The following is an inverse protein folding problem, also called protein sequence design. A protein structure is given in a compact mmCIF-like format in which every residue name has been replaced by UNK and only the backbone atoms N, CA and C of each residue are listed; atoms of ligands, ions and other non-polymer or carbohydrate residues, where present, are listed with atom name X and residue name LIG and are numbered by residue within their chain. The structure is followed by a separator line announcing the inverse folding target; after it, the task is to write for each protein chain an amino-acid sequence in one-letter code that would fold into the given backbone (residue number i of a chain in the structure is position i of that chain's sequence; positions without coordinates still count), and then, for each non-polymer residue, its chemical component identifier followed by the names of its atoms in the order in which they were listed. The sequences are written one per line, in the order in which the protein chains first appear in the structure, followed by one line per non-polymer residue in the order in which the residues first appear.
data_IF_516382350786
#
_entry.id   IF_516382350786
#
_cell.length_a   1.000
_cell.length_b   1.000
_cell.length_c   1.000
_cell.angle_alpha   90.00
_cell.angle_beta   90.00
_cell.angle_gamma   90.00
#
_symmetry.space_group_name_H-M   'P 1'
#
loop_
_entity.id
_entity.type
_entity.pdbx_description
1 polymer ?
#
# COMPACT_ATOMS: atom_id res chain seq x y z
N UNK A 1 -14.14 -26.16 -54.20
CA UNK A 1 -15.26 -25.90 -53.46
C UNK A 1 -15.18 -25.91 -51.96
N UNK A 2 -13.88 -26.50 -51.73
CA UNK A 2 -13.67 -26.82 -50.48
C UNK A 2 -12.64 -25.46 -49.66
N UNK A 3 -11.61 -24.95 -50.25
CA UNK A 3 -10.53 -24.55 -50.02
C UNK A 3 -11.49 -23.02 -49.33
N UNK A 4 -12.56 -22.80 -49.90
CA UNK A 4 -13.34 -21.00 -49.38
C UNK A 4 -13.74 -21.32 -47.85
N UNK A 5 -14.26 -22.13 -47.91
CA UNK A 5 -14.88 -22.40 -46.29
C UNK A 5 -13.16 -22.28 -45.06
N UNK A 6 -11.92 -22.92 -45.25
CA UNK A 6 -11.13 -22.45 -44.33
C UNK A 6 -10.54 -21.67 -44.53
N UNK A 7 -10.70 -20.85 -45.84
CA UNK A 7 -10.07 -19.28 -45.50
C UNK A 7 -11.49 -18.67 -44.44
N UNK A 8 -12.47 -18.47 -44.66
CA UNK A 8 -13.46 -17.67 -43.76
C UNK A 8 -13.44 -18.09 -42.37
N UNK A 9 -13.04 -19.20 -41.50
CA UNK A 9 -13.37 -19.56 -40.36
C UNK A 9 -12.11 -18.64 -39.64
N UNK A 10 -10.86 -18.62 -40.55
CA UNK A 10 -9.33 -17.76 -39.93
C UNK A 10 -9.40 -16.92 -39.89
N UNK A 11 -10.35 -15.91 -40.88
CA UNK A 11 -10.38 -14.78 -40.92
C UNK A 11 -11.48 -14.00 -39.44
N UNK A 12 -12.37 -15.18 -39.15
CA UNK A 12 -13.28 -14.68 -37.94
C UNK A 12 -12.72 -15.04 -36.62
N UNK A 13 -11.80 -15.70 -36.18
CA UNK A 13 -10.72 -15.74 -35.48
C UNK A 13 -10.06 -14.99 -34.89
N UNK A 14 -9.86 -14.00 -35.54
CA UNK A 14 -8.80 -12.90 -35.56
C UNK A 14 -9.88 -11.67 -34.84
N UNK A 15 -11.08 -11.62 -34.75
CA UNK A 15 -12.25 -10.62 -34.45
C UNK A 15 -12.51 -10.65 -33.19
N UNK A 16 -12.06 -11.44 -32.43
CA UNK A 16 -12.25 -11.94 -30.83
C UNK A 16 -11.41 -12.00 -29.62
N UNK A 17 -10.31 -11.23 -30.54
CA UNK A 17 -9.28 -10.58 -29.13
C UNK A 17 -10.17 -9.36 -28.44
N UNK A 18 -10.36 -9.38 -27.57
CA UNK A 18 -10.74 -8.50 -26.60
C UNK A 18 -10.05 -7.06 -26.61
N UNK A 19 -10.52 -5.68 -27.06
CA UNK A 19 -9.61 -4.99 -27.32
C UNK A 19 -9.54 -4.30 -25.84
N UNK A 20 -8.47 -3.47 -25.15
CA UNK A 20 -8.41 -2.86 -23.65
C UNK A 20 -9.40 -1.78 -24.09
N UNK A 21 -10.42 -1.47 -23.21
CA UNK A 21 -11.51 -0.50 -23.05
C UNK A 21 -10.73 0.42 -22.15
N UNK A 22 -10.85 1.70 -22.90
CA UNK A 22 -10.28 3.17 -21.84
C UNK A 22 -11.22 3.46 -20.76
N UNK A 23 -11.39 3.84 -18.86
CA UNK A 23 -11.60 4.20 -18.06
C UNK A 23 -10.83 5.23 -17.59
N UNK A 24 -11.60 6.67 -17.03
CA UNK A 24 -11.37 7.53 -16.43
C UNK A 24 -11.23 7.34 -14.78
N UNK A 25 -10.56 6.56 -14.06
CA UNK A 25 -10.89 6.59 -12.70
C UNK A 25 -11.37 7.73 -12.23
N UNK A 26 -12.39 8.09 -11.45
CA UNK A 26 -11.97 9.08 -10.11
C UNK A 26 -11.07 9.41 -9.29
N UNK A 27 -10.29 10.31 -8.43
CA UNK A 27 -10.10 9.85 -6.96
C UNK A 27 -11.09 10.19 -6.31
N UNK A 28 -11.05 9.70 -5.56
CA UNK A 28 -12.59 9.50 -4.43
C UNK A 28 -12.19 9.88 -2.57
N UNK A 29 -10.53 9.81 -2.50
CA UNK A 29 -10.09 10.64 -1.82
C UNK A 29 -8.86 10.89 -1.67
N UNK A 30 -8.16 12.15 -1.42
CA UNK A 30 -6.61 12.61 -1.50
C UNK A 30 -6.02 13.40 0.16
N UNK A 31 -5.29 13.24 0.27
CA UNK A 31 -5.01 14.15 1.18
C UNK A 31 -2.98 14.47 1.07
N UNK A 32 -2.28 15.33 2.10
CA UNK A 32 -0.83 15.59 1.98
C UNK A 32 -0.37 15.23 3.27
N UNK A 33 1.15 14.66 3.24
CA UNK A 33 1.37 14.00 4.52
C UNK A 33 2.74 14.89 4.25
N UNK A 34 2.60 16.10 5.86
CA UNK A 34 3.86 16.36 5.44
C UNK A 34 4.94 15.96 7.10
N UNK A 35 6.56 15.56 6.56
CA UNK A 35 7.24 15.31 7.62
C UNK A 35 7.79 16.76 8.29
N UNK A 36 7.66 17.75 7.71
CA UNK A 36 8.09 18.80 8.66
C UNK A 36 7.51 19.16 9.96
N UNK A 37 8.67 19.45 10.80
CA UNK A 37 8.93 19.67 12.38
C UNK A 37 7.48 20.78 12.27
N UNK A 38 6.76 20.01 13.49
CA UNK A 38 5.50 20.59 13.70
C UNK A 38 4.19 20.32 12.76
N UNK A 39 4.61 20.32 11.61
CA UNK A 39 3.10 19.55 10.59
C UNK A 39 3.32 18.22 10.87
N UNK A 40 3.95 17.44 11.60
CA UNK A 40 3.59 16.08 11.57
C UNK A 40 2.47 15.32 11.95
N UNK A 41 1.70 15.44 12.20
CA UNK A 41 0.50 15.63 12.65
C UNK A 41 -0.49 16.49 12.04
N UNK A 42 -0.52 16.84 10.67
CA UNK A 42 -1.59 17.58 10.30
C UNK A 42 -2.16 16.92 9.35
N UNK A 43 -3.42 17.11 9.06
CA UNK A 43 -4.31 16.32 7.96
C UNK A 43 -4.94 17.68 7.12
N UNK A 44 -4.47 16.87 5.78
CA UNK A 44 -4.73 17.92 4.66
C UNK A 44 -6.31 17.60 4.04
N UNK A 45 -6.74 16.94 4.10
CA UNK A 45 -7.75 16.06 3.40
C UNK A 45 -8.94 16.87 3.27
N UNK A 46 -9.43 18.34 3.45
CA UNK A 46 -9.85 19.17 2.81
C UNK A 46 -9.17 20.44 2.04
N UNK A 47 -8.40 19.98 1.85
CA UNK A 47 -6.98 21.19 1.08
C UNK A 47 -7.60 21.11 -0.57
N UNK A 48 -7.69 21.84 -1.03
CA UNK A 48 -7.38 22.08 -2.10
C UNK A 48 -6.31 22.29 -3.27
N UNK A 49 -5.52 21.82 -2.48
CA UNK A 49 -3.95 21.58 -3.01
C UNK A 49 -3.14 20.58 -2.30
N UNK A 50 -2.47 19.79 -2.55
CA UNK A 50 -1.54 18.82 -2.57
C UNK A 50 -0.26 19.08 -2.65
N UNK A 51 0.64 19.33 -2.10
CA UNK A 51 1.96 20.13 -1.88
C UNK A 51 2.89 18.12 -2.35
N UNK A 52 3.87 18.62 -3.34
CA UNK A 52 4.55 17.46 -3.29
C UNK A 52 5.95 17.96 -3.48
N UNK A 53 6.58 18.06 -2.19
CA UNK A 53 8.08 18.48 -1.79
C UNK A 53 9.11 17.38 -1.65
N UNK A 54 9.69 16.77 -1.83
CA UNK A 54 10.70 15.90 -1.51
C UNK A 54 9.90 15.02 -1.17
N UNK A 55 11.22 14.37 -0.09
CA UNK A 55 10.70 13.67 1.45
C UNK A 55 9.72 14.76 2.55
N UNK A 56 9.15 15.85 2.43
CA UNK A 56 8.91 16.97 2.72
C UNK A 56 7.44 16.76 3.22
N UNK A 57 6.71 16.63 1.94
CA UNK A 57 5.11 16.53 1.39
C UNK A 57 5.01 15.56 0.78
N UNK A 58 4.33 14.75 1.34
CA UNK A 58 3.65 13.40 0.14
C UNK A 58 2.22 13.18 -0.31
N UNK A 59 1.77 13.02 -1.60
CA UNK A 59 0.69 13.18 -2.34
C UNK A 59 0.28 11.45 -1.99
N UNK A 60 -0.85 11.37 -0.75
CA UNK A 60 -1.94 10.22 -0.86
C UNK A 60 -2.86 10.05 -1.83
N UNK A 61 -3.61 9.13 -2.61
CA UNK A 61 -4.61 9.13 -3.30
C UNK A 61 -5.24 7.81 -3.26
N UNK A 62 -6.89 7.72 -2.96
CA UNK A 62 -7.60 6.83 -3.61
C UNK A 62 -8.10 6.87 -4.86
N UNK A 63 -8.94 5.89 -5.35
CA UNK A 63 -9.12 5.99 -6.88
C UNK A 63 -10.52 4.79 -6.85
N UNK A 64 -11.94 5.33 -7.24
CA UNK A 64 -12.44 4.45 -7.70
C UNK A 64 -12.39 2.97 -8.56
N UNK A 65 -12.28 2.15 -8.02
CA UNK A 65 -11.69 0.65 -9.08
C UNK A 65 -12.54 -0.09 -9.06
N UNK A 66 -13.83 0.15 -8.78
CA UNK A 66 -15.26 -0.66 -9.11
C UNK A 66 -15.84 -1.56 -10.48
N UNK A 67 -15.36 0.31 -11.31
CA UNK A 67 -15.56 -0.49 -12.79
C UNK A 67 -14.07 -1.40 -13.24
N UNK A 68 -13.41 -1.58 -12.98
CA UNK A 68 -12.62 -2.74 -13.25
C UNK A 68 -12.31 -4.19 -12.75
N UNK A 69 -13.34 -4.20 -11.75
CA UNK A 69 -13.79 -5.80 -10.99
C UNK A 69 -13.69 -6.77 -12.21
N UNK A 70 -12.75 -8.06 -11.89
CA UNK A 70 -12.86 -8.91 -13.27
C UNK A 70 -11.63 -8.19 -14.57
N UNK A 71 -11.33 -7.35 -14.33
CA UNK A 71 -10.42 -6.73 -15.69
C UNK A 71 -9.07 -6.76 -15.58
N UNK A 72 -8.21 -6.93 -16.35
CA UNK A 72 -6.67 -6.80 -16.29
C UNK A 72 -5.98 -5.63 -16.92
N UNK A 73 -5.39 -4.94 -15.73
CA UNK A 73 -5.15 -3.66 -16.43
C UNK A 73 -3.52 -3.54 -17.08
N UNK A 74 -4.09 -2.92 -18.60
CA UNK A 74 -3.00 -3.02 -19.60
C UNK A 74 -2.08 -2.00 -19.90
N UNK A 75 -2.77 -0.66 -19.21
CA UNK A 75 -1.66 0.65 -18.72
C UNK A 75 -2.26 1.49 -17.85
N UNK A 76 -1.89 2.38 -17.46
CA UNK A 76 -2.10 3.22 -16.25
C UNK A 76 -1.22 4.07 -16.00
N UNK A 77 -1.92 5.67 -15.98
CA UNK A 77 -1.24 6.75 -16.05
C UNK A 77 -1.94 7.66 -14.99
N UNK A 78 -1.49 7.91 -14.01
CA UNK A 78 -1.71 8.76 -13.03
C UNK A 78 -1.80 10.75 -13.78
N UNK A 79 -2.74 11.13 -14.29
CA UNK A 79 -2.55 12.51 -14.37
C UNK A 79 -3.01 13.58 -13.00
N UNK A 80 -2.55 14.39 -13.05
CA UNK A 80 -2.38 15.75 -12.03
C UNK A 80 -1.86 16.92 -12.93
N UNK A 81 -2.71 18.00 -12.38
CA UNK A 81 -2.69 19.48 -13.10
C UNK A 81 -1.73 20.22 -11.62
N UNK A 82 -1.02 20.92 -11.90
CA UNK A 82 -0.28 22.26 -11.39
C UNK A 82 -1.46 23.04 -10.47
N UNK A 83 -1.41 23.32 -9.43
CA UNK A 83 -1.72 24.37 -8.72
C UNK A 83 -0.84 25.67 -8.25
N UNK A 84 -0.57 26.14 -9.34
CA UNK A 84 0.42 26.86 -8.49
C UNK A 84 1.37 27.67 -9.92
N UNK A 85 2.36 28.53 -9.62
CA UNK A 85 3.30 29.30 -11.31
C UNK A 85 4.59 28.06 -10.61
N UNK A 86 4.86 27.48 -9.73
CA UNK A 86 6.17 26.53 -9.77
C UNK A 86 5.78 25.28 -10.30
N UNK A 87 6.66 24.60 -10.89
CA UNK A 87 6.48 24.12 -11.96
C UNK A 87 7.60 22.73 -12.29
N UNK A 88 7.92 22.88 -11.17
CA UNK A 88 9.25 22.12 -11.26
C UNK A 88 9.69 20.59 -11.26
N UNK A 89 8.25 19.82 -11.37
CA UNK A 89 8.47 18.43 -10.65
C UNK A 89 8.74 17.33 -12.32
N UNK A 90 10.08 16.92 -11.89
CA UNK A 90 10.55 16.18 -13.13
C UNK A 90 10.38 14.85 -12.79
N UNK A 91 10.44 13.84 -12.02
CA UNK A 91 10.84 12.38 -11.20
C UNK A 91 9.81 12.56 -10.31
N UNK A 92 8.50 11.98 -10.55
CA UNK A 92 7.78 11.35 -9.21
C UNK A 92 8.11 10.28 -8.99
N UNK A 93 7.88 9.33 -7.67
CA UNK A 93 7.90 8.39 -7.13
C UNK A 93 6.45 8.16 -7.37
N UNK A 94 5.99 7.13 -7.32
CA UNK A 94 4.44 6.11 -6.75
C UNK A 94 5.09 5.03 -6.26
N UNK A 95 4.43 4.55 -4.83
CA UNK A 95 4.34 3.86 -4.13
C UNK A 95 2.69 3.04 -4.43
N UNK A 96 2.61 1.93 -4.08
CA UNK A 96 1.37 1.53 -3.66
C UNK A 96 1.26 2.10 -1.89
N UNK A 97 -0.05 2.31 -1.54
CA UNK A 97 0.15 2.02 -0.03
C UNK A 97 -1.09 0.79 0.51
N UNK A 98 -0.54 -0.40 1.34
CA UNK A 98 -1.43 -1.48 2.07
C UNK A 98 -2.51 -0.27 3.28
N UNK A 99 -2.09 0.34 3.85
CA UNK A 99 -2.42 0.20 4.71
C UNK A 99 -3.60 1.28 4.79
N UNK A 100 -4.56 1.13 5.82
CA UNK A 100 -6.20 1.03 5.74
C UNK A 100 -5.80 3.33 6.24
N UNK A 101 -6.51 4.04 5.78
CA UNK A 101 -6.37 5.55 6.19
C UNK A 101 -7.62 6.21 5.81
N UNK A 102 -7.81 7.14 6.17
CA UNK A 102 -9.23 7.61 5.83
C UNK A 102 -8.52 9.52 5.47
N UNK A 103 -9.01 9.89 4.54
CA UNK A 103 -8.70 11.20 4.27
C UNK A 103 -8.88 12.35 4.75
N UNK A 104 -10.06 12.69 6.10
CA UNK A 104 -9.89 13.51 6.78
C UNK A 104 -10.35 14.74 6.37
N UNK A 105 -10.50 15.86 7.33
CA UNK A 105 -11.40 17.38 6.82
C UNK A 105 -10.29 18.51 7.26
N UNK A 106 -8.94 17.82 7.34
CA UNK A 106 -7.91 19.25 7.59
C UNK A 106 -7.78 19.69 6.57
N UNK A 107 -7.02 21.05 6.77
CA UNK A 107 -6.77 22.33 5.85
C UNK A 107 -5.11 22.59 6.24
N UNK A 108 -4.44 21.53 6.71
CA UNK A 108 -3.26 21.40 7.38
C UNK A 108 -3.49 22.01 9.20
N UNK A 109 -4.20 21.36 9.70
CA UNK A 109 -4.63 21.32 11.15
C UNK A 109 -4.35 19.60 11.70
N UNK A 110 -3.73 19.76 13.30
CA UNK A 110 -4.08 18.14 14.09
C UNK A 110 -5.95 17.72 13.97
N UNK A 111 -5.54 16.88 13.70
CA UNK A 111 -6.89 16.14 13.80
C UNK A 111 -7.05 14.60 14.41
N UNK A 112 -7.08 14.48 15.38
CA UNK A 112 -7.64 13.22 16.03
C UNK A 112 -8.17 12.47 15.15
N UNK A 113 -7.86 10.65 15.36
CA UNK A 113 -8.48 9.94 14.30
C UNK A 113 -8.26 9.78 13.06
N UNK A 114 -7.94 10.99 12.35
CA UNK A 114 -7.70 10.92 10.93
C UNK A 114 -6.27 10.68 10.53
N UNK A 115 -5.91 10.69 9.53
CA UNK A 115 -4.43 10.66 9.04
C UNK A 115 -3.51 11.88 8.56
N UNK A 116 -2.49 11.37 9.41
CA UNK A 116 -1.08 12.29 9.14
C UNK A 116 0.13 11.52 9.14
N UNK A 117 1.32 12.29 9.05
CA UNK A 117 2.54 11.52 9.01
C UNK A 117 3.09 10.47 9.66
N UNK A 118 2.92 10.96 11.24
CA UNK A 118 2.93 9.97 12.63
C UNK A 118 2.22 8.63 12.43
N UNK A 119 1.01 8.83 11.85
CA UNK A 119 0.02 8.07 12.27
C UNK A 119 -1.33 7.60 11.05
N UNK A 120 -1.70 6.32 11.05
CA UNK A 120 -3.02 5.70 9.80
C UNK A 120 -4.37 6.66 10.47
N UNK A 121 -3.97 6.60 11.34
CA UNK A 121 -5.76 7.57 12.57
C UNK A 121 -5.04 8.25 13.58
N UNK A 122 -4.65 9.23 13.46
CA UNK A 122 -3.84 10.12 14.92
C UNK A 122 -4.74 9.67 16.33
N UNK A 123 -3.86 8.92 17.14
CA UNK A 123 -3.81 8.78 18.94
C UNK A 123 -4.80 7.44 18.82
N UNK A 124 -4.82 6.83 17.78
CA UNK A 124 -5.73 5.59 17.64
C UNK A 124 -5.09 4.74 16.41
N UNK A 125 -4.33 4.80 16.01
CA UNK A 125 -3.25 3.68 14.94
C UNK A 125 -2.31 4.19 14.66
N UNK A 126 -1.33 3.47 14.16
CA UNK A 126 0.19 3.60 13.67
C UNK A 126 -0.21 3.19 12.24
N UNK A 127 0.65 3.93 11.33
CA UNK A 127 0.47 3.33 9.80
C UNK A 127 1.02 1.63 9.62
N UNK A 128 1.77 0.96 11.02
CA UNK A 128 2.69 -0.10 10.94
C UNK A 128 3.08 0.06 12.14
N UNK A 129 3.03 -1.27 13.05
CA UNK A 129 3.10 -1.71 14.17
C UNK A 129 5.19 -1.26 14.63
N UNK A 130 5.73 -1.03 13.79
CA UNK A 130 7.07 -0.81 14.21
C UNK A 130 7.25 -0.20 13.43
N UNK A 131 6.32 1.12 12.37
CA UNK A 131 7.21 2.09 11.76
C UNK A 131 6.50 3.12 12.58
N UNK A 132 8.10 3.91 12.60
CA UNK A 132 7.89 4.94 13.31
C UNK A 132 7.09 6.05 12.76
N UNK A 133 7.12 6.16 11.54
CA UNK A 133 6.23 6.78 10.71
C UNK A 133 5.99 6.73 8.89
N UNK A 134 4.88 7.61 8.50
CA UNK A 134 4.49 7.34 6.99
C UNK A 134 5.59 6.75 6.15
N UNK A 135 7.06 7.22 5.94
CA UNK A 135 8.17 7.25 4.82
C UNK A 135 9.01 5.54 5.18
N UNK A 136 8.38 5.60 6.61
CA UNK A 136 8.86 3.33 6.82
C UNK A 136 7.96 2.84 6.29
N UNK A 137 6.89 2.91 6.13
CA UNK A 137 5.43 2.70 5.28
C UNK A 137 5.70 2.44 4.08
N UNK A 138 6.12 3.28 3.25
CA UNK A 138 5.45 3.20 2.11
C UNK A 138 6.72 3.03 1.05
N UNK A 139 7.88 3.03 1.47
CA UNK A 139 9.09 2.34 0.92
C UNK A 139 9.51 0.84 1.45
N UNK A 140 8.42 -0.10 2.26
CA UNK A 140 8.91 -1.25 2.30
C UNK A 140 7.69 -2.58 1.53
N UNK A 141 8.18 -3.41 1.51
CA UNK A 141 7.71 -4.47 1.23
C UNK A 141 6.06 -4.89 2.13
N UNK A 142 4.46 -5.17 1.41
CA UNK A 142 4.75 -5.44 0.31
C UNK A 142 4.55 -4.22 -0.82
N UNK A 143 4.65 -3.21 -0.42
CA UNK A 143 4.40 -1.77 -1.67
C UNK A 143 5.13 -1.85 -2.60
N UNK A 144 4.60 -1.36 -3.96
CA UNK A 144 5.41 -1.58 -5.27
C UNK A 144 5.49 -0.14 -5.36
N UNK A 145 7.13 -0.04 -5.39
CA UNK A 145 7.65 1.53 -5.56
C UNK A 145 8.22 1.13 -7.40
N UNK A 146 8.19 2.51 -7.73
CA UNK A 146 8.82 2.96 -9.15
C UNK A 146 8.67 4.64 -9.18
N UNK A 147 9.62 4.63 -10.01
CA UNK A 147 9.81 6.04 -10.47
C UNK A 147 9.87 6.94 -11.68
N UNK A 148 8.86 7.67 -11.95
CA UNK A 148 8.63 7.88 -13.71
C UNK A 148 8.52 9.23 -13.68
N UNK A 149 9.34 9.68 -14.88
CA UNK A 149 9.37 10.87 -15.84
C UNK A 149 7.85 11.55 -15.73
N UNK A 150 7.76 12.91 -15.79
CA UNK A 150 6.88 13.77 -15.39
C UNK A 150 7.03 14.27 -17.00
N UNK A 151 5.81 13.99 -17.50
CA UNK A 151 5.38 14.14 -19.15
C UNK A 151 4.45 15.45 -18.90
N UNK A 152 4.72 16.60 -19.24
CA UNK A 152 4.02 17.67 -19.30
C UNK A 152 2.86 17.54 -20.78
N UNK A 153 1.46 17.96 -20.61
CA UNK A 153 0.06 18.02 -21.18
C UNK A 153 0.01 19.12 -21.35
N UNK A 154 -1.27 19.32 -22.27
CA UNK A 154 -2.40 20.91 -22.16
C UNK A 154 -2.42 21.11 -20.80
N UNK A 155 -3.04 22.74 -21.09
CA UNK A 155 -3.78 23.36 -19.91
C UNK A 155 -3.07 22.82 -18.20
N UNK A 156 -2.14 23.03 -18.71
CA UNK A 156 -1.00 22.67 -17.15
C UNK A 156 -0.98 21.02 -16.49
N UNK A 157 -2.10 20.22 -16.87
CA UNK A 157 -1.77 18.57 -17.15
C UNK A 157 -0.43 18.58 -16.83
N UNK A 158 -0.01 17.52 -15.85
CA UNK A 158 0.80 16.60 -16.16
C UNK A 158 0.89 15.50 -15.61
N UNK A 159 1.99 14.09 -16.14
CA UNK A 159 1.14 12.57 -15.88
C UNK A 159 2.57 11.82 -15.83
N UNK A 160 2.31 10.71 -15.67
CA UNK A 160 3.34 9.84 -15.07
C UNK A 160 2.66 8.27 -15.24
N UNK A 161 3.27 7.50 -15.67
CA UNK A 161 2.75 5.80 -15.98
C UNK A 161 2.64 5.26 -15.08
N UNK A 162 2.14 4.30 -13.97
CA UNK A 162 2.15 3.70 -13.05
C UNK A 162 2.13 2.13 -13.36
N UNK A 163 2.57 1.66 -12.06
CA UNK A 163 3.08 0.22 -12.97
C UNK A 163 1.75 -0.77 -12.47
N UNK A 164 1.22 -1.31 -13.64
CA UNK A 164 -0.01 -1.95 -13.67
C UNK A 164 -0.60 -2.68 -12.16
N UNK A 165 0.50 -3.80 -12.36
CA UNK A 165 0.45 -4.18 -11.27
C UNK A 165 0.39 -3.49 -9.95
N UNK A 166 0.48 -2.28 -9.59
CA UNK A 166 0.30 -1.06 -8.42
C UNK A 166 -1.35 -0.84 -8.77
N UNK A 167 -1.96 -0.44 -9.60
CA UNK A 167 -3.63 -0.54 -10.27
C UNK A 167 -4.02 -2.15 -9.81
N UNK A 168 -3.60 -3.12 -10.30
CA UNK A 168 -4.21 -4.36 -10.14
C UNK A 168 -4.19 -4.44 -8.56
N UNK A 169 -3.70 -4.20 -7.93
CA UNK A 169 -3.15 -4.34 -6.44
C UNK A 169 -4.49 -3.58 -5.93
N UNK A 170 -4.70 -2.62 -6.26
CA UNK A 170 -5.97 -1.48 -5.73
C UNK A 170 -7.22 -2.18 -6.16
N UNK A 171 -7.13 -2.58 -7.18
CA UNK A 171 -8.46 -3.46 -8.07
C UNK A 171 -8.52 -4.93 -7.16
N UNK A 172 -7.55 -5.53 -6.20
CA UNK A 172 -8.01 -6.81 -5.76
C UNK A 172 -7.94 -6.23 -4.14
N UNK A 173 -7.95 -5.24 -3.77
CA UNK A 173 -8.27 -4.66 -2.66
C UNK A 173 -6.37 -5.45 -2.08
N UNK A 174 -5.68 -5.60 -1.82
CA UNK A 174 -4.68 -5.71 -1.68
C UNK A 174 -3.65 -4.36 -1.32
N UNK A 175 -4.07 -3.32 -1.83
CA UNK A 175 -3.72 -1.54 -1.95
C UNK A 175 -4.96 -1.08 -1.68
N UNK A 176 -4.70 0.13 -0.57
CA UNK A 176 -5.99 1.14 -0.52
C UNK A 176 -5.73 2.65 -1.20
N UNK A 177 -4.50 2.45 -1.66
CA UNK A 177 -4.08 3.30 -2.70
C UNK A 177 -2.80 3.52 -3.34
N UNK A 178 -2.66 5.07 -3.55
CA UNK A 178 -1.13 5.07 -4.36
C UNK A 178 -0.83 6.53 -3.27
N UNK A 179 0.37 6.44 -3.28
CA UNK A 179 1.44 7.57 -2.57
C UNK A 179 2.15 8.13 -3.68
N UNK A 180 2.42 9.81 -3.94
CA UNK A 180 3.41 10.19 -5.02
C UNK A 180 4.38 11.26 -4.39
N UNK A 181 5.37 11.09 -4.69
CA UNK A 181 6.41 11.47 -3.93
C UNK A 181 7.30 12.34 -5.13
N UNK A 182 7.66 13.58 -4.88
CA UNK A 182 8.60 14.63 -5.56
C UNK A 182 10.09 14.01 -5.60
N UNK A 183 11.03 13.50 -6.53
CA UNK A 183 11.87 12.63 -5.91
C UNK A 183 13.75 13.27 -6.48
N UNK A 184 13.36 14.59 -7.43
CA UNK A 184 14.32 15.11 -7.67
C UNK A 184 15.13 16.02 -6.56
N UNK A 185 13.58 16.19 -5.89
CA UNK A 185 14.07 17.03 -4.53
C UNK A 185 14.50 18.23 -4.83
N UNK A 186 13.52 18.88 -6.01
CA UNK A 186 14.06 19.93 -6.19
C UNK A 186 13.70 21.56 -4.68
N UNK A 187 14.99 21.27 -3.94
CA UNK A 187 15.28 22.16 -2.82
C UNK A 187 14.49 23.72 -3.19
N UNK A 188 13.51 24.16 -1.97
CA UNK A 188 12.71 25.09 -2.49
C UNK A 188 11.76 25.94 -3.16
N UNK A 189 11.25 24.70 -4.27
CA UNK A 189 10.39 24.58 -4.63
C UNK A 189 8.66 23.45 -4.27
N UNK A 190 7.71 24.52 -3.75
CA UNK A 190 6.35 24.22 -3.21
C UNK A 190 5.67 24.31 -4.63
N UNK A 191 6.30 22.86 -5.32
CA UNK A 191 5.19 22.38 -6.23
C UNK A 191 3.83 21.57 -5.96
N UNK A 192 2.92 22.50 -6.01
CA UNK A 192 1.04 22.15 -5.63
C UNK A 192 0.46 21.62 -7.01
N UNK A 193 0.28 20.60 -6.43
CA UNK A 193 -1.19 19.99 -7.31
C UNK A 193 -2.35 20.09 -6.87
N UNK A 194 -3.31 19.85 -7.90
CA UNK A 194 -4.97 20.46 -7.62
C UNK A 194 -5.37 18.84 -6.71
N UNK A 195 -5.93 19.57 -5.46
CA UNK A 195 -6.58 18.05 -5.16
C UNK A 195 -7.86 17.78 -6.02
N UNK A 196 -8.81 16.87 -5.10
CA UNK A 196 -10.29 16.04 -5.85
C UNK A 196 -11.17 17.78 -5.62
N UNK A 197 -11.20 18.30 -4.59
CA UNK A 197 -11.69 19.23 -3.91
C UNK A 197 -12.06 20.14 -4.93
N UNK A 198 -10.80 20.37 -5.83
CA UNK A 198 -11.20 21.42 -7.00
C UNK A 198 -11.60 20.78 -8.56
N UNK A 199 -13.03 21.18 -8.81
CA UNK A 199 -13.57 21.02 -9.71
C UNK A 199 -13.18 21.51 -10.96
N UNK A 200 -13.28 20.12 -11.78
CA UNK A 200 -12.51 20.60 -13.04
C UNK A 200 -11.15 19.92 -13.25
N UNK A 201 -10.23 19.63 -12.05
CA UNK A 201 -8.89 19.36 -11.52
C UNK A 201 -8.62 18.31 -11.40
N UNK A 202 -9.46 17.78 -10.82
CA UNK A 202 -9.47 16.87 -9.95
C UNK A 202 -8.48 15.93 -10.75
N UNK A 203 -7.54 15.02 -9.51
CA UNK A 203 -6.80 13.70 -10.20
C UNK A 203 -7.50 12.68 -10.60
N UNK A 204 -7.57 11.72 -11.57
CA UNK A 204 -7.51 11.20 -12.02
C UNK A 204 -6.88 9.54 -12.73
N UNK A 205 -6.76 8.51 -12.91
CA UNK A 205 -6.07 7.72 -13.31
C UNK A 205 -7.13 7.01 -14.64
N UNK A 206 -5.94 7.56 -15.33
CA UNK A 206 -6.33 6.98 -17.10
C UNK A 206 -6.49 5.68 -17.27
N UNK A 207 -6.73 4.58 -18.04
CA UNK A 207 -6.55 2.92 -17.25
C UNK A 207 -6.76 2.31 -18.98
N UNK A 208 -6.00 1.69 -19.41
CA UNK A 208 -6.43 0.47 -20.25
C UNK A 208 -6.68 -0.95 -19.72
N UNK A 209 -8.27 -1.48 -20.00
CA UNK A 209 -8.14 -2.65 -19.08
C UNK A 209 -9.02 -3.85 -20.05
N UNK A 210 -8.74 -5.10 -19.79
CA UNK A 210 -9.90 -5.73 -20.89
C UNK A 210 -10.27 -6.95 -19.73
N UNK A 211 -11.40 -7.62 -20.21
CA UNK A 211 -11.84 -8.31 -19.39
C UNK A 211 -10.98 -9.51 -19.10
N UNK A 212 -10.44 -10.49 -17.84
CA UNK A 212 -9.87 -11.39 -17.54
C UNK A 212 -10.82 -12.68 -17.13
N UNK A 213 -11.01 -13.58 -17.65
CA UNK A 213 -11.38 -15.00 -17.29
C UNK A 213 -11.71 -15.09 -15.69
N UNK A 214 -12.48 -15.33 -15.05
CA UNK A 214 -12.33 -15.78 -13.16
C UNK A 214 -11.00 -17.07 -13.37
N UNK A 215 -10.32 -16.51 -12.44
CA UNK A 215 -9.15 -17.22 -12.33
C UNK A 215 -8.54 -17.33 -10.73
N UNK A 216 -9.54 -18.28 -10.11
CA UNK A 216 -8.90 -18.64 -8.70
C UNK A 216 -7.87 -19.26 -8.07
N UNK A 217 -6.79 -18.21 -7.42
CA UNK A 217 -5.52 -18.99 -7.22
C UNK A 217 -5.61 -20.70 -6.52
N UNK A 218 -4.35 -21.16 -6.80
CA UNK A 218 -4.74 -22.31 -5.66
C UNK A 218 -4.27 -21.72 -4.20
N UNK A 219 -4.03 -23.16 -3.65
CA UNK A 219 -4.09 -22.90 -1.87
C UNK A 219 -2.16 -22.58 -1.81
N UNK A 220 -2.05 -21.55 -0.79
CA UNK A 220 -0.73 -21.24 -0.63
C UNK A 220 0.15 -22.60 0.00
N UNK A 221 1.38 -22.49 -0.55
CA UNK A 221 1.74 -23.89 -0.36
C UNK A 221 3.22 -23.34 -0.10
N UNK A 222 3.72 -24.51 0.95
CA UNK A 222 5.40 -24.52 1.91
C UNK A 222 4.66 -23.76 2.67
N UNK A 223 3.70 -23.32 3.83
CA UNK A 223 3.98 -22.62 4.50
C UNK A 223 3.99 -22.94 5.86
N UNK A 224 5.42 -22.34 6.49
CA UNK A 224 5.79 -22.83 7.65
C UNK A 224 6.08 -21.29 8.64
N UNK A 225 5.77 -21.65 9.87
CA UNK A 225 6.03 -20.34 10.84
C UNK A 225 6.79 -21.16 11.86
N UNK A 226 7.44 -20.39 12.44
CA UNK A 226 8.39 -20.41 13.68
C UNK A 226 8.25 -19.59 14.66
N UNK A 227 8.72 -19.01 16.12
CA UNK A 227 9.03 -18.11 16.69
C UNK A 227 10.30 -17.30 15.90
N UNK A 228 10.37 -16.16 16.30
CA UNK A 228 11.66 -15.52 15.59
C UNK A 228 11.82 -14.74 17.34
N UNK A 229 12.58 -15.62 18.73
CA UNK A 229 13.22 -14.80 19.51
C UNK A 229 13.90 -13.43 19.83
N UNK A 230 14.73 -13.26 18.42
CA UNK A 230 16.14 -12.22 18.33
C UNK A 230 15.34 -11.04 17.91
N UNK A 231 13.86 -10.72 17.69
CA UNK A 231 13.10 -9.73 17.59
C UNK A 231 12.37 -9.57 18.30
N UNK A 232 12.10 -10.23 20.13
CA UNK A 232 11.10 -9.88 20.89
C UNK A 232 11.32 -8.97 21.71
N UNK A 233 10.87 -8.29 22.42
CA UNK A 233 10.57 -7.02 23.60
C UNK A 233 10.32 -7.93 24.66
N UNK A 234 10.07 -6.94 25.68
CA UNK A 234 9.67 -7.04 26.81
C UNK A 234 8.02 -6.93 26.80
N UNK A 235 8.04 -6.50 25.79
CA UNK A 235 6.02 -6.47 25.67
C UNK A 235 5.59 -7.00 24.28
N UNK A 236 6.54 -7.67 23.55
CA UNK A 236 5.78 -7.99 22.25
C UNK A 236 6.66 -9.24 22.00
N UNK A 237 6.36 -10.43 20.82
CA UNK A 237 7.10 -10.82 20.22
C UNK A 237 7.00 -11.17 18.64
N UNK A 238 7.64 -11.94 18.25
CA UNK A 238 7.88 -12.01 16.42
C UNK A 238 7.71 -13.64 16.35
N UNK A 239 7.31 -13.45 15.46
CA UNK A 239 7.41 -15.12 14.17
C UNK A 239 7.83 -14.57 12.74
N UNK A 240 8.66 -16.03 12.78
CA UNK A 240 8.95 -15.67 11.09
C UNK A 240 7.91 -16.53 9.96
N UNK A 241 7.26 -15.95 9.13
CA UNK A 241 6.33 -16.84 8.24
C UNK A 241 7.30 -16.88 6.82
N UNK A 242 6.94 -18.63 6.40
CA UNK A 242 7.70 -18.22 5.17
C UNK A 242 6.64 -19.41 4.37
N UNK A 243 6.34 -19.14 3.12
CA UNK A 243 5.36 -19.49 2.06
C UNK A 243 5.63 -19.77 1.08
N UNK A 244 5.21 -20.50 -0.33
CA UNK A 244 5.49 -20.59 -1.80
C UNK A 244 4.24 -19.38 -1.96
N UNK A 245 4.39 -18.67 -2.84
CA UNK A 245 3.44 -18.38 -3.93
C UNK A 245 3.08 -18.83 -5.00
N UNK A 246 1.49 -19.22 -5.02
CA UNK A 246 1.30 -20.20 -6.07
C UNK A 246 1.26 -19.50 -7.44
N UNK A 247 1.11 -19.95 -8.78
CA UNK A 247 1.05 -19.27 -9.88
C UNK A 247 -0.22 -19.01 -9.93
N UNK A 248 -0.50 -17.34 -10.95
CA UNK A 248 -1.80 -17.03 -11.35
C UNK A 248 -1.64 -15.69 -9.85
N UNK A 249 -1.77 -15.51 -8.75
CA UNK A 249 -1.44 -15.08 -7.89
C UNK A 249 -0.86 -13.58 -8.10
N UNK A 250 -1.63 -12.33 -7.56
CA UNK A 250 -1.07 -11.53 -7.40
C UNK A 250 -0.41 -10.96 -6.40
N UNK A 251 -1.06 -11.80 -5.14
CA UNK A 251 -0.22 -11.30 -3.81
C UNK A 251 -0.75 -12.34 -2.76
N UNK A 252 -0.56 -12.05 -1.51
CA UNK A 252 -1.26 -13.13 -0.64
C UNK A 252 -1.42 -12.13 0.94
N UNK A 253 -2.56 -12.64 1.24
CA UNK A 253 -3.22 -12.11 2.39
C UNK A 253 -2.95 -13.12 3.37
N UNK A 254 -3.04 -12.39 4.74
CA UNK A 254 -2.99 -13.41 5.81
C UNK A 254 -4.52 -12.55 6.92
N UNK A 255 -4.78 -13.68 7.76
CA UNK A 255 -5.43 -13.05 9.19
C UNK A 255 -5.05 -13.85 10.20
N UNK A 256 -4.57 -12.74 11.22
CA UNK A 256 -4.62 -13.71 12.46
C UNK A 256 -5.41 -13.25 13.47
N UNK A 257 -5.82 -14.37 14.43
CA UNK A 257 -6.91 -14.67 15.54
C UNK A 257 -5.96 -15.00 17.06
N UNK A 258 -6.53 -14.89 17.28
CA UNK A 258 -6.40 -15.63 18.51
C UNK A 258 -7.34 -17.14 18.54
N UNK A 259 -6.43 -18.07 18.71
CA UNK A 259 -7.42 -19.48 18.51
C UNK A 259 -8.20 -20.17 19.62
N UNK A 260 -8.55 -19.34 20.74
CA UNK A 260 -9.11 -19.74 21.77
C UNK A 260 -10.65 -19.31 21.22
N UNK A 261 -10.42 -17.56 21.35
CA UNK A 261 -11.82 -16.90 21.33
C UNK A 261 -12.04 -16.51 19.38
N UNK A 262 -11.23 -16.55 18.59
CA UNK A 262 -11.62 -16.44 17.61
C UNK A 262 -11.24 -14.26 17.17
N UNK A 263 -11.02 -13.65 18.47
CA UNK A 263 -10.83 -12.35 18.27
C UNK A 263 -9.66 -11.98 17.54
N UNK A 264 -9.97 -11.10 16.51
CA UNK A 264 -9.17 -10.29 15.61
C UNK A 264 -7.48 -10.25 16.18
N UNK A 265 -6.66 -9.93 15.71
CA UNK A 265 -5.67 -9.08 16.09
C UNK A 265 -5.27 -9.09 14.98
N UNK A 266 -5.14 -9.22 13.94
CA UNK A 266 -4.30 -8.43 12.50
C UNK A 266 -5.32 -9.01 11.22
N UNK A 267 -4.84 -8.61 10.49
CA UNK A 267 -5.28 -8.66 8.94
C UNK A 267 -3.77 -8.01 7.85
N UNK A 268 -3.34 -8.48 7.39
CA UNK A 268 -2.45 -8.09 6.52
C UNK A 268 -1.93 -8.67 5.38
N UNK A 269 -1.20 -7.38 4.08
CA UNK A 269 -0.83 -8.12 2.65
C UNK A 269 0.47 -8.46 3.12
N UNK A 270 1.20 -9.81 2.68
CA UNK A 270 2.37 -10.00 2.96
C UNK A 270 3.04 -10.29 1.73
N UNK A 271 2.82 -10.05 0.32
CA UNK A 271 2.69 -9.83 -0.71
C UNK A 271 1.92 -8.99 -2.09
N UNK A 272 2.56 -8.40 -3.21
CA UNK A 272 2.58 -8.14 -3.75
C UNK A 272 2.97 -8.01 -5.57
N UNK A 273 2.86 -8.68 -5.89
CA UNK A 273 3.24 -8.61 -7.59
C UNK A 273 4.49 -9.27 -7.51
N UNK A 274 5.40 -10.38 -6.47
CA UNK A 274 6.16 -11.21 -6.21
C UNK A 274 5.92 -12.95 -6.39
N UNK A 275 6.88 -13.53 -6.73
CA UNK A 275 6.72 -14.75 -6.83
C UNK A 275 7.62 -15.79 -6.48
N UNK A 276 7.27 -17.13 -6.22
CA UNK A 276 7.75 -18.22 -5.98
C UNK A 276 8.01 -18.10 -4.35
N UNK A 277 9.18 -18.58 -3.25
CA UNK A 277 9.19 -18.63 -2.04
C UNK A 277 9.80 -17.33 -1.54
N UNK A 278 8.55 -16.87 -0.28
CA UNK A 278 8.53 -15.37 0.57
C UNK A 278 9.00 -15.78 2.22
N UNK A 279 9.99 -15.10 2.44
CA UNK A 279 9.88 -15.13 3.88
C UNK A 279 9.50 -13.83 4.41
N UNK A 280 8.15 -13.48 5.36
CA UNK A 280 7.89 -11.99 6.08
C UNK A 280 8.02 -12.56 7.91
N UNK A 281 8.33 -11.06 8.51
CA UNK A 281 8.26 -10.87 9.57
C UNK A 281 6.97 -10.75 10.30
N UNK A 282 6.19 -11.37 11.25
CA UNK A 282 5.63 -10.88 11.80
C UNK A 282 5.95 -10.36 13.29
N UNK A 283 5.66 -8.86 13.43
CA UNK A 283 6.37 -8.81 14.42
C UNK A 283 5.54 -8.01 15.71
N UNK A 284 5.52 -7.16 16.67
CA UNK A 284 4.37 -7.40 17.51
C UNK A 284 3.17 -7.90 18.35
N UNK A 285 3.53 -9.13 18.15
CA UNK A 285 2.67 -10.00 18.41
C UNK A 285 2.37 -9.83 19.95
N UNK A 286 1.00 -10.26 20.54
CA UNK A 286 1.21 -10.80 22.15
C UNK A 286 1.87 -11.96 22.44
N UNK A 287 2.94 -11.85 24.07
CA UNK A 287 3.09 -13.29 23.83
C UNK A 287 2.24 -14.19 24.91
N UNK A 288 2.96 -15.39 24.61
CA UNK A 288 2.50 -16.31 25.08
C UNK A 288 0.75 -16.81 24.68
N UNK A 289 0.54 -16.76 23.58
CA UNK A 289 -0.72 -16.72 23.28
C UNK A 289 -0.62 -17.85 22.02
N UNK A 290 -1.74 -18.50 21.82
CA UNK A 290 -2.52 -19.51 20.64
C UNK A 290 -3.01 -18.53 19.80
N UNK A 291 -2.73 -18.58 18.80
CA UNK A 291 -3.20 -17.88 17.39
C UNK A 291 -3.34 -18.60 16.14
N UNK A 292 -4.16 -18.47 15.44
CA UNK A 292 -4.40 -18.96 14.40
C UNK A 292 -4.42 -18.10 13.06
N UNK A 293 -3.31 -18.46 12.46
CA UNK A 293 -2.48 -17.54 10.94
C UNK A 293 -3.35 -18.45 9.84
N UNK A 294 -4.52 -17.43 9.20
CA UNK A 294 -5.08 -18.26 8.22
C UNK A 294 -4.40 -16.90 6.82
N UNK A 295 -3.72 -18.14 5.74
CA UNK A 295 -3.01 -17.43 4.70
C UNK A 295 -3.86 -17.56 3.27
N UNK A 296 -4.34 -17.01 2.33
CA UNK A 296 -4.76 -17.62 1.26
C UNK A 296 -3.82 -16.28 -0.14
N UNK A 297 -4.19 -17.28 -1.12
CA UNK A 297 -3.32 -15.95 -2.56
C UNK A 297 -4.89 -15.54 -2.86
N UNK A 298 -4.41 -14.27 -3.21
CA UNK A 298 -5.15 -13.66 -3.88
C UNK A 298 -4.85 -13.13 -5.94
N UNK A 299 -5.55 -13.24 -6.81
CA UNK A 299 -5.58 -13.23 -7.95
C UNK A 299 -5.33 -11.56 -8.68
N UNK A 300 -5.27 -11.26 -9.80
CA UNK A 300 -5.20 -10.27 -9.88
C UNK A 300 -6.47 -9.58 -10.54
N UNK A 301 -7.74 -9.97 -10.77
CA UNK A 301 -9.47 -9.97 -10.36
C UNK A 301 -9.78 -9.76 -9.40
N UNK A 302 -9.08 -9.94 -8.09
CA UNK A 302 -9.41 -9.87 -6.73
C UNK A 302 -9.98 -11.28 -6.47
N UNK A 303 -9.85 -12.46 -6.94
CA UNK A 303 -10.53 -13.75 -6.37
C UNK A 303 -9.54 -14.38 -5.64
N UNK A 304 -10.18 -14.40 -3.87
CA UNK A 304 -9.45 -15.15 -3.35
C UNK A 304 -9.47 -16.64 -3.35
N UNK A 305 -8.44 -17.28 -3.27
CA UNK A 305 -8.16 -18.84 -3.77
C UNK A 305 -8.69 -19.46 -1.88
N UNK A 306 -8.19 -20.76 -2.12
CA UNK A 306 -8.44 -21.35 -0.33
C UNK A 306 -7.89 -21.07 0.66
N UNK A 307 -8.43 -20.79 1.69
CA UNK A 307 -7.02 -20.67 2.79
C UNK A 307 -6.56 -21.72 3.15
N UNK A 308 -5.31 -21.41 3.99
CA UNK A 308 -4.51 -22.81 5.13
C UNK A 308 -4.98 -21.88 6.04
N UNK A 309 -5.42 -22.59 7.14
CA UNK A 309 -4.91 -22.05 8.31
C UNK A 309 -3.94 -22.68 9.42
N UNK A 310 -2.72 -22.37 10.33
CA UNK A 310 -2.08 -23.03 10.79
C UNK A 310 -2.38 -22.04 12.17
N UNK A 311 -2.19 -23.15 13.59
CA UNK A 311 -2.12 -22.69 14.72
C UNK A 311 -0.71 -22.86 15.37
N UNK A 312 -0.46 -21.78 16.22
CA UNK A 312 0.95 -21.00 16.28
C UNK A 312 1.07 -20.65 17.85
N UNK A 313 1.75 -20.99 19.08
CA UNK A 313 2.20 -20.62 19.93
C UNK A 313 3.23 -19.17 20.03
N UNK A 314 2.40 -17.69 19.95
CA UNK A 314 3.60 -17.38 20.66
C UNK A 314 4.85 -17.48 21.35
N UNK A 315 5.96 -17.20 21.46
CA UNK A 315 6.92 -17.56 22.98
C UNK A 315 6.81 -16.53 23.57
N UNK A 316 7.18 -16.30 24.75
CA UNK A 316 7.33 -15.67 26.01
C UNK A 316 8.19 -14.09 25.44
N UNK A 317 7.29 -13.06 26.15
CA UNK A 317 8.59 -11.69 26.18
C UNK A 317 10.18 -12.12 26.52
N UNK A 318 10.57 -11.33 26.30
CA UNK A 318 12.10 -11.05 26.98
C UNK A 318 11.80 -10.54 27.99
N UNK A 319 12.57 -11.28 29.32
CA UNK A 319 12.52 -10.40 30.93
C UNK A 319 12.97 -9.12 30.85
N UNK A 320 11.89 -8.24 31.64
CA UNK A 320 12.21 -7.05 31.91
C UNK A 320 13.82 -7.22 32.88
N UNK A 321 14.92 -6.33 32.14
CA UNK A 321 15.75 -6.15 33.34
C UNK A 321 15.77 -5.89 34.25
N UNK A 322 15.99 -6.73 35.26
CA UNK A 322 16.21 -6.39 36.75
C UNK A 322 16.77 -5.08 37.00
N UNK A 323 16.03 -4.00 37.51
CA UNK A 323 16.40 -2.57 37.78
C UNK A 323 18.17 -3.35 38.48
N UNK A 324 19.24 -2.49 37.80
CA UNK A 324 19.98 -2.28 38.46
C UNK A 324 19.78 -1.41 39.40
N UNK A 325 19.42 -2.02 41.03
CA UNK A 325 19.73 -1.20 41.96
C UNK A 325 20.64 0.31 41.35
N UNK A 326 20.54 1.60 42.01
CA UNK A 326 21.00 2.59 41.85
C UNK A 326 21.91 2.48 42.13
N UNK A 327 23.34 2.21 41.35
CA UNK A 327 24.64 1.92 42.19
C UNK A 327 24.72 3.13 43.07
N UNK A 328 25.36 2.74 44.23
CA UNK A 328 25.73 3.78 45.15
C UNK A 328 26.62 4.41 44.84
N UNK A 329 27.25 5.05 43.93
CA UNK A 329 27.85 5.62 43.24
C UNK A 329 27.70 7.05 42.74
N UNK A 330 26.73 7.43 43.22
CA UNK A 330 26.63 9.45 43.01
C UNK A 330 26.47 9.70 44.72
N UNK A 331 26.83 9.03 45.51
CA UNK A 331 26.86 9.91 46.79
C UNK A 331 28.71 9.83 47.26
N UNK A 332 29.47 10.09 46.36
CA UNK A 332 30.76 9.98 46.42
C UNK A 332 31.26 11.12 45.55
N UNK A 333 30.48 11.76 44.99
CA UNK A 333 31.01 13.27 44.39
C UNK A 333 29.72 14.23 44.38
N UNK A 334 30.60 14.77 45.97
CA UNK A 334 30.24 16.11 46.59
C UNK A 334 31.67 16.81 46.18
N UNK A 335 31.78 18.11 45.71
CA UNK A 335 32.94 18.84 45.47
C UNK A 335 33.27 19.09 47.20
#
# INVERSE_FOLDING_TARGET
MRYLLSLVTLVVAFLLVPRPEAYRLRCTADTNLSSYEGERDFNYGASARIRLKGIQMLGLFRFATDALKGKLVRSARLHLRYAGSERMLRVLGVSTIVAPWEEGDGTGTRRPGQACFHAARLGQSAWGLDAADFAEVIFRPPNIWAYQDVRSEQDDWISIAVPNTAVQATVAGLATGLVVTDEKGQTFANNDVYSREQSGSEPFLAIEAEPAPPAIPPKVQAVEVEPLPERATTTHVALKLRFLIPPGALGVRAKLVTADDGTPVRDLVLSIGRHGLQQVVLAGLPPARRLALSVWAVSPTGLAGPMRTIRVQTPQALPVPIRLAPARFLNSLKP
#
